data_IF_185347872295
#
_entry.id   IF_185347872295
#
_cell.length_a   1.000
_cell.length_b   1.000
_cell.length_c   1.000
_cell.angle_alpha   90.00
_cell.angle_beta   90.00
_cell.angle_gamma   90.00
#
_symmetry.space_group_name_H-M   'P 1'
#
loop_
_entity.id
_entity.type
_entity.pdbx_description
1 polymer ?
#
# COMPACT_ATOMS: atom_id res chain seq x y z
N UNK A 1 -44.62 57.39 13.85
CA UNK A 1 -44.57 56.13 13.37
C UNK A 1 -43.04 55.39 13.07
N UNK A 2 -42.49 54.73 14.11
CA UNK A 2 -40.98 54.30 13.82
C UNK A 2 -40.96 52.78 12.97
N UNK A 3 -40.53 52.86 11.88
CA UNK A 3 -41.17 50.84 10.84
C UNK A 3 -39.63 50.48 11.28
N UNK A 4 -39.11 49.42 12.43
CA UNK A 4 -38.23 48.73 12.45
C UNK A 4 -38.24 47.33 11.05
N UNK A 5 -37.20 48.21 10.69
CA UNK A 5 -37.03 47.05 9.66
C UNK A 5 -35.96 45.57 10.36
N UNK A 6 -36.52 45.05 10.38
CA UNK A 6 -35.71 43.23 11.36
C UNK A 6 -35.09 42.87 9.98
N UNK A 7 -33.57 42.86 9.98
CA UNK A 7 -33.04 42.36 9.32
C UNK A 7 -32.34 41.37 9.68
N UNK A 8 -33.58 40.05 9.00
CA UNK A 8 -32.98 38.90 9.27
C UNK A 8 -32.15 37.94 8.40
N UNK A 9 -30.58 37.81 8.92
CA UNK A 9 -29.27 37.50 8.40
C UNK A 9 -29.52 35.89 8.67
N UNK A 10 -29.71 35.44 7.36
CA UNK A 10 -29.46 33.96 7.20
C UNK A 10 -28.40 33.36 7.07
N UNK A 11 -27.56 32.73 8.22
CA UNK A 11 -26.42 32.27 8.58
C UNK A 11 -26.89 30.57 7.49
N UNK A 12 -26.02 30.49 6.46
CA UNK A 12 -26.08 29.28 5.12
C UNK A 12 -24.78 29.02 6.19
N UNK A 13 -24.92 27.91 7.32
CA UNK A 13 -23.77 27.01 7.53
C UNK A 13 -24.13 25.85 6.82
N UNK A 14 -22.96 26.16 5.48
CA UNK A 14 -22.54 24.99 4.62
C UNK A 14 -21.97 23.71 5.81
N UNK A 15 -22.94 22.61 5.47
CA UNK A 15 -22.19 21.56 6.47
C UNK A 15 -22.18 20.86 5.30
N UNK A 16 -20.23 20.84 5.06
CA UNK A 16 -19.23 20.82 4.58
C UNK A 16 -19.58 19.18 5.33
N UNK A 17 -19.98 17.76 4.28
CA UNK A 17 -19.53 16.96 4.98
C UNK A 17 -18.59 16.28 4.81
N UNK A 18 -17.49 16.86 6.04
CA UNK A 18 -16.30 16.22 5.63
C UNK A 18 -16.24 14.74 5.96
N UNK A 19 -15.63 13.88 4.65
CA UNK A 19 -15.46 12.57 4.53
C UNK A 19 -14.76 12.16 5.55
N UNK A 20 -15.16 10.85 6.45
CA UNK A 20 -14.22 10.31 7.32
C UNK A 20 -13.17 9.89 7.10
N UNK A 21 -12.09 9.35 7.74
CA UNK A 21 -10.97 8.84 7.34
C UNK A 21 -11.31 7.16 7.28
N UNK A 22 -12.81 6.54 8.14
CA UNK A 22 -13.30 5.50 7.99
C UNK A 22 -13.73 5.69 6.75
N UNK A 23 -14.88 5.80 5.96
CA UNK A 23 -15.46 6.18 4.80
C UNK A 23 -14.39 6.20 3.68
N UNK A 24 -13.57 6.74 3.57
CA UNK A 24 -12.34 6.64 2.71
C UNK A 24 -11.71 4.90 2.86
N UNK A 25 -11.08 4.60 4.28
CA UNK A 25 -10.54 3.83 4.58
C UNK A 25 -11.54 2.38 3.78
N UNK A 26 -12.77 2.60 4.07
CA UNK A 26 -13.56 1.57 3.51
C UNK A 26 -14.09 1.57 1.89
N UNK A 27 -14.23 2.66 1.52
CA UNK A 27 -13.88 2.62 -0.01
C UNK A 27 -12.88 2.11 -0.88
N UNK A 28 -11.47 2.38 -0.02
CA UNK A 28 -10.19 1.67 -0.88
C UNK A 28 -10.38 0.37 -0.54
N UNK A 29 -11.10 -0.43 0.48
CA UNK A 29 -10.88 -1.78 0.99
C UNK A 29 -12.18 -2.29 -0.16
N UNK A 30 -13.09 -1.52 -0.68
CA UNK A 30 -14.37 -1.88 -1.67
C UNK A 30 -13.78 -2.23 -2.87
N UNK A 31 -12.83 -1.14 -3.39
CA UNK A 31 -12.06 -0.95 -4.38
C UNK A 31 -10.52 -2.34 -4.70
N UNK A 32 -10.03 -2.83 -3.49
CA UNK A 32 -9.18 -3.82 -3.41
C UNK A 32 -10.32 -4.99 -3.70
N UNK A 33 -11.42 -5.30 -2.84
CA UNK A 33 -12.26 -6.29 -2.95
C UNK A 33 -12.94 -6.87 -4.63
N UNK A 34 -13.15 -5.48 -4.96
CA UNK A 34 -13.37 -5.62 -6.73
C UNK A 34 -12.21 -6.30 -7.72
N UNK A 35 -11.25 -6.21 -7.11
CA UNK A 35 -9.75 -6.36 -7.88
C UNK A 35 -9.71 -7.94 -7.64
N UNK A 36 -9.51 -8.52 -8.97
CA UNK A 36 -9.30 -10.35 -9.10
C UNK A 36 -7.57 -10.53 -8.76
N UNK A 37 -7.17 -9.52 -9.59
CA UNK A 37 -5.36 -9.12 -9.77
C UNK A 37 -5.17 -7.98 -10.39
N UNK A 38 -3.92 -7.66 -9.78
CA UNK A 38 -3.38 -6.29 -10.92
C UNK A 38 -1.88 -6.11 -11.43
N UNK A 39 -1.50 -5.44 -11.74
CA UNK A 39 -0.16 -5.07 -12.29
C UNK A 39 -0.02 -3.33 -12.14
N UNK A 40 1.37 -2.97 -11.73
CA UNK A 40 1.48 -1.82 -11.71
C UNK A 40 2.87 -1.19 -11.69
N UNK A 41 3.48 -0.40 -12.10
CA UNK A 41 4.88 0.47 -11.79
C UNK A 41 4.53 0.63 -10.39
N UNK A 42 5.55 0.47 -9.79
CA UNK A 42 6.14 0.39 -8.44
C UNK A 42 7.63 1.46 -8.38
N UNK A 43 7.97 2.29 -7.91
CA UNK A 43 9.10 2.91 -7.18
C UNK A 43 9.32 3.35 -5.82
N UNK A 44 10.30 3.16 -4.93
CA UNK A 44 10.93 3.38 -3.64
C UNK A 44 11.81 4.14 -3.97
N UNK A 45 11.88 5.07 -2.17
CA UNK A 45 12.60 6.26 -2.01
C UNK A 45 12.93 5.96 -0.50
N UNK A 46 14.15 6.05 -0.25
CA UNK A 46 14.23 5.70 0.85
C UNK A 46 15.06 6.87 1.81
N UNK A 47 14.61 7.29 2.80
CA UNK A 47 15.16 9.08 3.33
C UNK A 47 15.30 10.28 2.33
N UNK A 48 14.56 10.17 0.83
CA UNK A 48 14.29 11.47 -0.02
C UNK A 48 15.09 10.70 -1.11
N UNK A 49 16.10 9.49 -1.05
CA UNK A 49 16.91 8.97 -2.11
C UNK A 49 16.16 7.74 -3.34
N UNK A 50 16.11 7.88 -4.43
CA UNK A 50 15.72 7.05 -5.13
C UNK A 50 16.21 5.41 -4.99
N UNK A 51 15.89 4.54 -4.84
CA UNK A 51 16.42 3.46 -4.65
C UNK A 51 16.09 2.10 -5.79
N UNK A 52 14.74 2.13 -5.58
CA UNK A 52 14.29 1.22 -6.84
C UNK A 52 13.37 1.47 -7.19
N UNK A 53 13.05 0.79 -8.60
CA UNK A 53 12.39 1.15 -9.70
C UNK A 53 11.71 -0.34 -9.94
N UNK A 54 10.33 -0.74 -10.58
CA UNK A 54 9.99 -1.73 -11.16
C UNK A 54 9.24 -2.19 -11.13
N UNK A 55 7.93 -3.37 -11.64
CA UNK A 55 7.20 -3.96 -11.17
C UNK A 55 6.53 -5.22 -10.42
N UNK A 56 5.30 -4.83 -9.84
CA UNK A 56 4.47 -5.08 -9.43
C UNK A 56 3.49 -6.02 -9.38
N UNK A 57 3.66 -7.18 -9.50
CA UNK A 57 1.99 -8.18 -9.84
C UNK A 57 1.32 -8.72 -8.58
N UNK A 58 -0.33 -8.57 -8.04
CA UNK A 58 -0.76 -8.99 -6.97
C UNK A 58 -2.21 -10.07 -7.43
N UNK A 59 -2.50 -10.71 -7.32
CA UNK A 59 -3.60 -11.73 -7.59
C UNK A 59 -4.28 -11.79 -6.07
N UNK A 60 -5.75 -11.66 -5.62
CA UNK A 60 -5.77 -12.60 -4.76
C UNK A 60 -5.09 -14.03 -4.12
N UNK A 61 -6.02 -14.35 -2.64
CA UNK A 61 -5.32 -15.00 -1.88
C UNK A 61 -3.81 -15.07 -2.34
N UNK A 62 -3.00 -13.90 -1.31
CA UNK A 62 -2.00 -13.13 -1.26
C UNK A 62 -0.74 -13.79 -1.83
N UNK A 63 -1.13 -13.70 -3.65
CA UNK A 63 -0.13 -14.16 -4.90
C UNK A 63 0.44 -12.75 -5.25
N UNK A 64 1.66 -12.35 -5.05
CA UNK A 64 2.61 -11.42 -4.98
C UNK A 64 3.61 -11.81 -5.87
N UNK A 65 3.77 -10.74 -6.81
CA UNK A 65 5.37 -10.62 -7.46
C UNK A 65 5.75 -9.24 -7.70
N UNK A 66 7.05 -9.16 -6.92
CA UNK A 66 7.36 -7.50 -7.56
C UNK A 66 9.33 -7.85 -7.78
N UNK A 67 9.13 -7.40 -8.91
CA UNK A 67 10.50 -6.99 -10.22
C UNK A 67 11.15 -5.83 -9.67
N UNK A 68 12.39 -5.75 -8.73
CA UNK A 68 13.46 -4.53 -9.32
C UNK A 68 14.53 -4.63 -9.39
N UNK A 69 14.66 -4.57 -10.49
CA UNK A 69 16.22 -4.18 -11.04
C UNK A 69 16.96 -6.01 -10.66
N UNK A 70 17.52 -5.89 -10.13
CA UNK A 70 18.50 -7.40 -9.40
C UNK A 70 17.86 -8.14 -8.64
N UNK A 71 16.74 -7.49 -7.93
CA UNK A 71 15.83 -8.71 -6.66
C UNK A 71 14.47 -8.64 -7.87
N UNK A 72 13.79 -10.14 -6.99
CA UNK A 72 12.66 -10.78 -7.66
C UNK A 72 12.20 -11.03 -6.62
N UNK A 73 10.84 -10.66 -5.86
CA UNK A 73 9.79 -11.09 -4.85
C UNK A 73 8.98 -11.84 -5.04
N UNK A 74 8.72 -12.86 -4.79
CA UNK A 74 7.35 -13.86 -5.44
C UNK A 74 6.85 -15.00 -4.03
N UNK A 75 5.74 -14.52 -3.88
CA UNK A 75 4.89 -14.79 -3.08
C UNK A 75 3.92 -15.66 -3.81
N UNK A 76 3.17 -16.55 -3.21
CA UNK A 76 1.88 -17.61 -3.26
C UNK A 76 1.14 -17.70 -2.53
N UNK A 77 1.48 -17.20 -0.89
CA UNK A 77 0.05 -16.89 -0.56
C UNK A 77 0.68 -18.29 0.60
N UNK A 78 1.65 -18.87 0.63
CA UNK A 78 2.39 -19.82 1.52
C UNK A 78 3.88 -19.88 1.54
N UNK A 79 3.99 -20.03 0.68
CA UNK A 79 5.92 -19.50 0.76
C UNK A 79 6.10 -18.00 -0.08
N UNK A 80 7.60 -17.62 0.49
CA UNK A 80 8.07 -16.85 -0.28
C UNK A 80 9.36 -17.26 -0.79
N UNK A 81 9.99 -15.98 -1.60
CA UNK A 81 11.10 -16.52 -2.38
C UNK A 81 11.77 -14.65 -2.82
N UNK A 82 12.83 -14.79 -1.97
CA UNK A 82 13.63 -13.48 -1.92
C UNK A 82 15.02 -14.10 -3.39
N UNK A 83 14.31 -13.63 -4.47
CA UNK A 83 15.87 -13.93 -4.98
C UNK A 83 16.38 -12.85 -5.67
N UNK A 84 18.11 -12.91 -5.35
CA UNK A 84 18.91 -11.80 -6.16
C UNK A 84 19.68 -12.29 -6.85
N UNK A 85 19.05 -11.78 -8.20
CA UNK A 85 20.10 -12.07 -9.49
C UNK A 85 21.64 -12.00 -9.66
N UNK A 86 21.88 -10.72 -9.30
CA UNK A 86 23.35 -10.38 -8.75
C UNK A 86 24.07 -11.40 -8.36
N UNK A 87 23.76 -12.27 -7.23
CA UNK A 87 23.96 -12.75 -6.05
C UNK A 87 23.69 -14.29 -6.72
N UNK A 88 23.73 -14.69 -7.55
CA UNK A 88 22.47 -15.69 -7.91
C UNK A 88 22.34 -16.25 -6.37
N UNK A 89 21.11 -16.06 -5.51
CA UNK A 89 21.12 -16.52 -4.17
C UNK A 89 19.22 -16.33 -4.22
N UNK A 90 18.79 -17.63 -3.64
CA UNK A 90 17.20 -17.23 -3.21
C UNK A 90 17.14 -17.49 -1.75
N UNK A 91 16.66 -17.14 -1.11
CA UNK A 91 15.79 -17.50 0.67
C UNK A 91 14.56 -17.42 -0.23
N UNK A 92 14.36 -18.64 0.57
CA UNK A 92 12.77 -19.37 0.76
C UNK A 92 12.45 -19.32 2.37
N UNK A 93 11.26 -18.53 2.54
CA UNK A 93 10.47 -18.49 3.86
C UNK A 93 9.56 -19.00 3.71
N UNK A 94 8.38 -19.67 5.11
CA UNK A 94 6.90 -19.42 4.56
C UNK A 94 6.50 -17.33 4.67
N UNK A 95 5.14 -17.51 4.05
CA UNK A 95 4.85 -16.54 3.52
C UNK A 95 4.53 -15.78 5.26
N UNK A 96 5.21 -14.83 5.26
CA UNK A 96 4.37 -13.87 6.15
C UNK A 96 4.30 -12.38 5.56
N UNK A 97 2.71 -12.32 6.14
CA UNK A 97 2.12 -10.81 5.24
C UNK A 97 2.74 -9.44 6.10
N UNK A 98 2.79 -10.16 7.52
CA UNK A 98 3.36 -8.66 8.56
C UNK A 98 5.18 -8.96 8.03
N UNK A 99 6.18 -9.74 7.62
CA UNK A 99 7.23 -9.67 7.03
C UNK A 99 7.66 -9.44 5.40
N UNK A 100 6.27 -9.43 4.55
CA UNK A 100 6.45 -8.80 3.59
C UNK A 100 6.11 -7.28 3.19
N UNK A 101 5.54 -6.76 4.40
CA UNK A 101 5.52 -5.39 4.97
C UNK A 101 4.57 -4.60 3.56
N UNK A 102 5.49 -3.85 3.69
CA UNK A 102 4.71 -2.60 3.00
C UNK A 102 4.42 -2.39 1.70
N UNK A 103 5.05 -3.66 1.52
CA UNK A 103 4.47 -4.11 -0.02
C UNK A 103 3.53 -5.17 -0.11
N UNK A 104 2.72 -5.71 0.90
CA UNK A 104 1.56 -6.42 1.00
C UNK A 104 0.56 -5.78 1.01
N UNK A 105 0.08 -5.17 -0.12
CA UNK A 105 -1.72 -4.17 -0.23
C UNK A 105 -2.21 -5.33 0.93
N UNK A 106 -2.97 -6.02 1.16
CA UNK A 106 -3.72 -7.31 1.91
C UNK A 106 -3.20 -6.03 3.42
N UNK A 107 -1.55 -6.28 3.64
CA UNK A 107 -1.46 -5.46 5.19
C UNK A 107 -1.79 -4.74 5.16
N UNK A 108 -1.27 -3.15 4.05
CA UNK A 108 -1.62 -2.54 4.47
C UNK A 108 -2.83 -1.63 3.85
N UNK A 109 -3.64 -2.49 3.54
CA UNK A 109 -5.80 -2.07 3.61
C UNK A 109 -6.51 -2.55 3.88
N UNK A 110 -5.83 -3.75 4.99
CA UNK A 110 -6.99 -4.45 5.50
C UNK A 110 -6.09 -4.62 6.95
N UNK A 111 -4.85 -4.85 8.02
CA UNK A 111 -4.52 -5.67 9.07
C UNK A 111 -3.62 -4.07 9.14
N UNK A 112 -2.94 -3.05 9.08
CA UNK A 112 -2.41 -2.70 9.21
C UNK A 112 -3.39 -1.07 9.79
N UNK A 113 -4.63 -0.99 9.40
CA UNK A 113 -5.47 0.07 9.75
C UNK A 113 -6.30 -0.25 10.98
N UNK A 114 -6.79 -1.75 10.80
CA UNK A 114 -7.23 -2.33 12.68
C UNK A 114 -6.14 -1.88 13.82
N UNK A 115 -4.88 -1.89 13.70
CA UNK A 115 -4.02 -1.62 14.97
C UNK A 115 -3.43 0.28 14.98
N UNK A 116 -4.65 0.60 14.54
CA UNK A 116 -3.93 2.22 13.82
C UNK A 116 -5.34 3.36 14.67
N UNK A 117 -5.06 4.25 15.03
CA UNK A 117 -5.64 5.32 14.79
C UNK A 117 -6.03 6.32 13.55
N UNK A 118 -7.31 6.52 12.92
CA UNK A 118 -7.49 6.61 11.46
C UNK A 118 -7.11 8.51 11.64
N UNK A 119 -7.04 8.84 10.63
CA UNK A 119 -7.38 10.49 10.49
C UNK A 119 -7.30 10.84 8.76
N UNK A 120 -8.16 12.04 8.54
CA UNK A 120 -7.88 12.25 7.55
C UNK A 120 -7.26 13.65 7.04
N UNK A 121 -6.41 13.47 6.11
CA UNK A 121 -5.62 14.73 5.80
C UNK A 121 -6.03 15.12 4.17
N UNK A 122 -6.17 16.38 3.55
CA UNK A 122 -6.18 16.94 2.00
C UNK A 122 -5.00 17.80 1.64
N UNK A 123 -4.32 17.63 0.55
CA UNK A 123 -3.46 18.21 -0.27
C UNK A 123 -3.68 18.49 -1.61
N UNK A 124 -4.54 19.84 -1.88
CA UNK A 124 -4.96 20.29 -2.84
C UNK A 124 -6.57 19.06 -3.22
N UNK A 125 -6.46 18.61 -4.17
CA UNK A 125 -7.42 17.77 -4.75
C UNK A 125 -7.24 16.19 -4.11
N UNK A 126 -5.84 15.82 -3.50
CA UNK A 126 -5.31 14.92 -3.24
C UNK A 126 -6.60 13.83 -1.57
N UNK A 127 -6.80 13.27 -1.51
CA UNK A 127 -6.49 12.83 0.22
C UNK A 127 -5.68 11.95 0.46
N UNK A 128 -5.53 11.81 2.06
CA UNK A 128 -4.46 11.58 2.44
C UNK A 128 -5.06 10.71 3.54
N UNK A 129 -4.70 9.23 3.25
CA UNK A 129 -5.31 8.65 5.44
C UNK A 129 -4.49 8.40 5.65
N UNK A 130 -4.11 9.28 6.92
CA UNK A 130 -3.22 8.85 7.80
C UNK A 130 -3.23 7.77 8.74
N UNK A 131 -2.36 6.61 8.99
CA UNK A 131 -2.72 5.65 9.83
C UNK A 131 -1.79 5.75 10.75
N UNK A 132 -2.27 5.72 12.20
CA UNK A 132 -1.08 5.96 13.63
C UNK A 132 -0.95 5.35 14.24
N UNK A 133 0.38 4.45 13.99
CA UNK A 133 -0.67 2.94 14.99
C UNK A 133 -0.51 3.26 16.62
N UNK A 134 -1.69 2.49 17.13
CA UNK A 134 -2.08 2.96 19.00
C UNK A 134 -0.60 1.78 19.65
N UNK A 135 -0.29 1.18 18.91
CA UNK A 135 1.19 0.42 19.54
C UNK A 135 2.62 0.37 18.64
N UNK A 136 3.89 0.32 19.32
CA UNK A 136 4.92 0.42 18.26
C UNK A 136 5.50 -1.37 18.27
N UNK A 137 4.57 -2.09 18.51
CA UNK A 137 4.55 -3.59 18.39
C UNK A 137 5.65 -4.27 17.25
N UNK A 138 5.19 -3.53 16.29
CA UNK A 138 5.70 -4.02 14.63
C UNK A 138 6.68 -2.80 13.81
N UNK A 139 7.41 -2.26 14.86
CA UNK A 139 8.13 -1.77 14.51
C UNK A 139 8.12 -0.43 13.15
N UNK A 140 6.83 -0.16 12.81
CA UNK A 140 6.03 0.58 11.65
C UNK A 140 5.56 1.83 12.83
N UNK A 141 5.89 2.82 11.66
CA UNK A 141 5.36 3.88 12.62
C UNK A 141 4.13 4.63 11.77
N UNK A 142 3.99 6.08 11.58
CA UNK A 142 2.80 6.69 10.57
C UNK A 142 3.19 6.23 9.21
N UNK A 143 2.07 5.80 8.74
CA UNK A 143 1.79 5.37 7.09
C UNK A 143 0.65 6.46 6.92
N UNK A 144 1.10 7.03 5.59
CA UNK A 144 0.15 7.96 4.71
C UNK A 144 0.02 7.35 3.68
N UNK A 145 -1.48 7.04 3.37
CA UNK A 145 -2.01 6.66 2.21
C UNK A 145 -2.61 8.15 1.20
N UNK A 146 -1.56 8.23 0.02
CA UNK A 146 -2.36 8.93 -0.87
C UNK A 146 -3.30 8.42 -1.65
N UNK A 147 -4.45 8.35 -1.65
CA UNK A 147 -5.67 7.98 -2.31
C UNK A 147 -6.45 8.66 -3.82
N UNK A 148 -6.46 7.88 -4.44
CA UNK A 148 -6.81 8.48 -5.89
C UNK A 148 -8.32 8.74 -6.04
N UNK A 149 -9.01 9.63 -6.94
CA UNK A 149 -10.36 9.36 -6.99
C UNK A 149 -11.16 7.75 -7.26
N UNK A 150 -10.17 6.98 -7.97
CA UNK A 150 -10.68 5.40 -8.28
C UNK A 150 -10.55 5.09 -6.88
N UNK A 151 -10.04 4.81 -5.78
CA UNK A 151 -10.01 4.75 -4.73
C UNK A 151 -8.77 3.57 -5.13
N UNK A 152 -7.75 4.27 -5.24
CA UNK A 152 -6.73 3.04 -5.41
C UNK A 152 -5.37 3.83 -4.71
N UNK A 153 -4.25 3.16 -4.31
CA UNK A 153 -2.88 4.04 -3.33
C UNK A 153 -2.25 4.49 -4.53
N UNK A 154 -2.08 6.02 -4.65
CA UNK A 154 -1.39 6.45 -5.50
C UNK A 154 0.24 6.44 -4.58
N UNK A 155 0.11 6.91 -3.80
CA UNK A 155 1.74 7.04 -2.89
C UNK A 155 1.40 5.98 -1.39
N UNK A 156 2.48 5.40 -0.69
CA UNK A 156 2.58 5.16 0.25
C UNK A 156 3.87 5.61 1.03
N UNK A 157 4.08 6.67 2.31
CA UNK A 157 4.73 7.12 2.81
C UNK A 157 4.58 6.83 4.55
N UNK A 158 5.86 5.59 4.60
CA UNK A 158 5.93 5.19 5.99
C UNK A 158 7.13 5.67 6.79
N UNK A 159 6.78 5.98 8.01
CA UNK A 159 7.77 6.40 8.72
C UNK A 159 8.39 5.45 10.06
N UNK A 160 9.31 5.21 9.86
CA UNK A 160 9.89 3.69 10.90
C UNK A 160 10.99 4.58 11.67
N UNK A 161 11.05 4.51 12.94
CA UNK A 161 11.65 5.09 13.82
C UNK A 161 12.76 4.40 13.97
N UNK A 162 13.26 3.27 13.46
CA UNK A 162 14.91 2.70 13.29
C UNK A 162 15.44 3.48 11.94
N UNK A 163 14.82 3.27 11.37
CA UNK A 163 15.00 3.21 9.51
C UNK A 163 15.02 4.38 8.77
N UNK A 164 14.06 5.11 9.31
CA UNK A 164 13.55 6.56 8.85
C UNK A 164 12.50 6.50 7.73
N UNK A 165 12.79 6.94 6.92
CA UNK A 165 11.41 7.07 6.06
C UNK A 165 11.20 6.32 4.58
N UNK A 166 10.26 5.91 4.36
CA UNK A 166 10.17 4.63 2.90
C UNK A 166 9.39 5.60 2.30
N UNK A 167 9.48 5.94 0.85
CA UNK A 167 8.48 6.07 0.45
C UNK A 167 8.23 5.15 -0.71
N UNK A 168 6.68 4.97 -1.22
CA UNK A 168 6.13 3.96 -2.34
C UNK A 168 5.91 4.63 -2.74
N UNK A 169 5.50 4.83 -4.44
CA UNK A 169 4.90 5.36 -5.35
C UNK A 169 4.26 3.95 -6.95
N UNK A 170 3.19 4.01 -6.79
CA UNK A 170 2.22 3.42 -7.50
C UNK A 170 1.72 3.89 -8.78
N UNK A 171 2.23 3.69 -9.88
CA UNK A 171 1.44 4.22 -11.24
C UNK A 171 1.36 3.06 -12.00
N UNK A 172 0.51 3.51 -13.34
CA UNK A 172 0.40 2.63 -14.23
C UNK A 172 -0.82 1.44 -13.68
N UNK A 173 -1.69 1.84 -13.03
CA UNK A 173 -2.78 0.33 -12.90
C UNK A 173 -3.18 -0.10 -13.98
N UNK A 174 -3.17 -1.53 -14.23
CA UNK A 174 -4.02 -2.51 -15.06
C UNK A 174 -4.32 -3.29 -13.70
N UNK A 175 -6.04 -3.87 -14.34
CA UNK A 175 -6.83 -3.99 -12.69
C UNK A 175 -7.34 -5.52 -13.68
N UNK A 176 -7.66 -6.94 -13.49
CA UNK A 176 -8.51 -8.04 -14.10
C UNK A 176 -8.05 -8.08 -15.20
N UNK A 177 -6.57 -8.28 -15.74
CA UNK A 177 -6.02 -8.76 -16.23
C UNK A 177 -6.25 -10.27 -16.73
N UNK A 178 -6.74 -11.41 -15.65
CA UNK A 178 -6.50 -12.62 -15.84
C UNK A 178 -4.90 -12.99 -16.00
N UNK A 179 -4.18 -12.81 -14.14
CA UNK A 179 -3.23 -13.12 -14.72
C UNK A 179 -3.13 -14.43 -14.71
N UNK A 180 -2.18 -15.32 -14.97
CA UNK A 180 -1.73 -16.63 -14.72
C UNK A 180 -0.74 -16.83 -13.34
N UNK A 181 -1.31 -18.24 -12.94
CA UNK A 181 -1.08 -18.65 -11.65
C UNK A 181 0.61 -18.87 -11.41
N UNK A 182 1.37 -19.20 -13.06
CA UNK A 182 2.58 -19.12 -12.99
C UNK A 182 3.61 -18.07 -12.98
N UNK A 183 2.68 -16.95 -12.98
CA UNK A 183 3.01 -15.53 -12.59
C UNK A 183 3.55 -15.34 -11.06
N UNK A 184 2.90 -16.37 -10.22
CA UNK A 184 3.45 -16.05 -8.96
C UNK A 184 3.87 -17.60 -8.58
N UNK A 185 4.54 -18.65 -9.03
CA UNK A 185 5.69 -19.21 -8.97
C UNK A 185 7.05 -19.21 -9.36
N UNK A 186 7.64 -19.96 -8.33
CA UNK A 186 9.32 -19.50 -8.79
C UNK A 186 10.08 -20.50 -8.95
N UNK A 187 10.86 -20.78 -9.62
CA UNK A 187 11.84 -21.69 -10.30
C UNK A 187 13.22 -20.74 -9.78
N UNK A 188 13.83 -21.65 -9.44
CA UNK A 188 15.24 -21.15 -8.77
C UNK A 188 16.33 -21.44 -10.39
N UNK A 189 16.58 -20.58 -10.99
CA UNK A 189 17.88 -20.83 -11.97
C UNK A 189 18.80 -21.72 -12.02
N UNK A 190 19.32 -22.42 -13.16
CA UNK A 190 20.39 -23.27 -12.98
C UNK A 190 21.68 -21.96 -11.89
N UNK A 191 22.26 -22.59 -11.25
CA UNK A 191 23.58 -22.69 -10.44
C UNK A 191 23.54 -21.47 -9.43
N UNK A 192 21.81 -21.30 -8.82
CA UNK A 192 21.56 -20.45 -8.01
C UNK A 192 21.82 -21.26 -6.86
N UNK A 193 22.20 -20.37 -5.63
CA UNK A 193 22.30 -20.85 -4.07
C UNK A 193 21.01 -20.45 -3.83
N UNK A 194 20.61 -22.04 -3.09
CA UNK A 194 19.05 -21.99 -2.72
C UNK A 194 19.33 -21.88 -0.85
N UNK A 195 18.92 -21.12 -0.51
CA UNK A 195 18.58 -21.11 1.58
C UNK A 195 17.56 -21.08 1.86
N UNK A 196 16.69 -22.40 1.91
CA UNK A 196 15.58 -22.70 2.64
C UNK A 196 15.44 -22.72 4.38
N UNK A 197 14.67 -21.20 4.52
CA UNK A 197 14.27 -21.57 6.02
C UNK A 197 12.66 -21.95 6.95
N UNK A 198 12.39 -22.85 5.83
CA UNK A 198 10.62 -23.23 6.50
C UNK A 198 11.20 -24.26 7.13
#
# INVERSE_FOLDING_TARGET
MKIIISLLVFFYTSIGFAQSAELVLKALQNKFDSITDLSTDVSQKSNGKSSLSGKMYFKKDNNLRIEFGNQTIVADGKTSWNYNKKDKKVIISDYDEAGSGLLSINYLVYQYPSECDLSLSSEGSKQILILKPKSNKNNLGEVKLDITKENLIDKAVISNPASGTMEVSFTNYKLNQNLSDSKFSFTAPEGTTVVDLR
#
